data_IF_139266904999
#
_entry.id   IF_139266904999
#
_cell.length_a   1.000
_cell.length_b   1.000
_cell.length_c   1.000
_cell.angle_alpha   90.00
_cell.angle_beta   90.00
_cell.angle_gamma   90.00
#
_symmetry.space_group_name_H-M   'P 1'
#
loop_
_entity.id
_entity.type
_entity.pdbx_description
1 polymer ?
#
# COMPACT_ATOMS: atom_id res chain seq x y z
N UNK A 1 18.41 -5.54 -16.04
CA UNK A 1 16.82 -5.60 -15.39
C UNK A 1 16.38 -3.43 -15.99
N UNK A 2 15.43 -3.44 -16.47
CA UNK A 2 14.73 -2.27 -16.88
C UNK A 2 13.13 -2.22 -16.08
N UNK A 3 13.12 -1.66 -15.17
CA UNK A 3 11.53 -1.95 -14.33
C UNK A 3 10.98 -0.44 -14.48
N UNK A 4 9.65 -0.24 -14.78
CA UNK A 4 8.87 1.15 -15.14
C UNK A 4 8.07 1.12 -13.26
N UNK A 5 8.43 1.76 -12.83
CA UNK A 5 7.61 2.17 -11.86
C UNK A 5 6.23 3.54 -11.58
N UNK A 6 5.25 2.99 -11.09
CA UNK A 6 4.15 4.25 -11.06
C UNK A 6 4.53 4.59 -9.87
N UNK A 7 3.27 5.98 -9.64
CA UNK A 7 2.93 6.24 -8.00
C UNK A 7 4.56 6.70 -7.42
N UNK A 8 5.89 6.96 -7.91
CA UNK A 8 6.86 7.77 -7.51
C UNK A 8 6.75 8.74 -6.43
N UNK A 9 5.53 10.15 -7.02
CA UNK A 9 5.49 10.93 -5.61
C UNK A 9 4.93 9.90 -4.24
N UNK A 10 4.17 8.99 -4.38
CA UNK A 10 4.06 8.28 -3.09
C UNK A 10 5.31 7.90 -2.04
N UNK A 11 4.66 7.26 -1.49
CA UNK A 11 5.74 6.69 -0.38
C UNK A 11 7.00 5.44 -0.86
N UNK A 12 5.88 4.63 -1.16
CA UNK A 12 6.43 3.36 -1.57
C UNK A 12 7.38 3.43 -2.72
N UNK A 13 6.60 4.17 -4.01
CA UNK A 13 7.25 4.55 -5.40
C UNK A 13 8.62 4.88 -5.12
N UNK A 14 8.67 5.97 -4.41
CA UNK A 14 9.80 6.81 -4.32
C UNK A 14 11.05 5.66 -3.64
N UNK A 15 10.60 4.91 -2.67
CA UNK A 15 11.64 4.13 -1.31
C UNK A 15 12.11 3.16 -2.70
N UNK A 16 11.02 2.50 -3.40
CA UNK A 16 12.03 1.73 -4.65
C UNK A 16 12.75 1.99 -5.65
N UNK A 17 12.69 3.07 -5.98
CA UNK A 17 13.22 3.74 -7.16
C UNK A 17 14.96 4.44 -6.39
N UNK A 18 14.89 4.62 -5.23
CA UNK A 18 15.66 4.46 -5.15
C UNK A 18 17.08 3.55 -4.34
N UNK A 19 16.03 2.57 -3.84
CA UNK A 19 16.39 1.09 -3.89
C UNK A 19 17.19 0.52 -5.25
N UNK A 20 16.12 0.84 -6.03
CA UNK A 20 16.86 0.42 -7.42
C UNK A 20 18.56 0.94 -7.67
N UNK A 21 18.17 2.39 -7.66
CA UNK A 21 19.57 3.04 -7.63
C UNK A 21 20.39 2.73 -7.02
N UNK A 22 20.02 2.55 -5.49
CA UNK A 22 21.66 1.81 -4.70
C UNK A 22 21.90 0.48 -5.36
N UNK A 23 21.28 0.03 -6.07
CA UNK A 23 21.74 -1.92 -6.36
C UNK A 23 21.87 -1.61 -8.10
N UNK A 24 22.18 -0.94 -8.86
CA UNK A 24 22.20 0.01 -9.88
C UNK A 24 21.47 -0.97 -10.94
N UNK A 25 19.92 -1.18 -10.64
CA UNK A 25 18.99 -1.40 -11.35
C UNK A 25 18.30 -0.33 -12.35
N UNK A 26 18.22 -0.21 -13.23
CA UNK A 26 17.25 1.06 -13.98
C UNK A 26 16.14 0.69 -13.92
N UNK A 27 15.42 1.81 -13.32
CA UNK A 27 14.23 2.08 -13.25
C UNK A 27 13.60 3.55 -13.68
N UNK A 28 12.50 3.33 -14.31
CA UNK A 28 11.85 4.54 -14.83
C UNK A 28 10.70 4.50 -13.88
N UNK A 29 10.97 6.09 -13.10
CA UNK A 29 9.63 6.44 -12.23
C UNK A 29 8.48 7.57 -12.90
N UNK A 30 7.31 7.02 -12.98
CA UNK A 30 6.51 7.51 -13.67
C UNK A 30 5.26 8.10 -12.09
N UNK A 31 4.59 9.34 -12.63
CA UNK A 31 3.36 10.00 -11.44
C UNK A 31 2.21 10.08 -12.58
N UNK A 32 1.49 10.75 -12.17
CA UNK A 32 0.41 11.11 -13.16
C UNK A 32 0.39 12.01 -13.82
N UNK A 33 1.37 13.12 -13.97
CA UNK A 33 1.79 14.09 -15.12
C UNK A 33 3.07 13.48 -16.30
N UNK A 34 3.54 12.42 -15.83
CA UNK A 34 4.17 11.39 -17.09
C UNK A 34 3.06 10.30 -17.94
N UNK A 35 2.57 9.93 -16.71
CA UNK A 35 1.12 8.21 -16.88
C UNK A 35 0.37 8.60 -16.43
N UNK A 36 -0.36 9.26 -16.78
CA UNK A 36 -1.66 8.67 -16.11
C UNK A 36 -2.94 7.85 -16.19
N UNK A 37 -2.46 6.26 -15.31
CA UNK A 37 -3.23 5.27 -15.57
C UNK A 37 -4.15 5.10 -15.56
N UNK A 38 -5.08 6.02 -15.90
CA UNK A 38 -6.50 6.08 -16.31
C UNK A 38 -6.90 6.54 -17.90
N UNK A 39 -5.91 7.01 -18.61
CA UNK A 39 -5.83 6.58 -19.77
C UNK A 39 -4.81 5.50 -20.51
N UNK A 40 -5.61 4.85 -20.91
CA UNK A 40 -5.02 3.13 -21.29
C UNK A 40 -4.17 3.84 -23.07
N UNK A 41 -4.52 4.98 -23.85
CA UNK A 41 -3.61 5.49 -24.18
C UNK A 41 -2.33 5.41 -23.95
N UNK A 42 -2.34 6.66 -22.78
CA UNK A 42 -1.09 6.92 -22.76
C UNK A 42 -0.16 5.70 -21.56
N UNK A 43 -0.99 5.01 -21.13
CA UNK A 43 -0.06 3.81 -20.46
C UNK A 43 0.29 2.62 -21.48
N UNK A 44 -0.23 2.20 -22.87
CA UNK A 44 0.21 1.95 -23.35
C UNK A 44 1.20 2.05 -24.25
N UNK A 45 1.38 3.98 -24.49
CA UNK A 45 2.68 4.37 -25.35
C UNK A 45 4.00 4.17 -24.53
N UNK A 46 3.96 4.43 -22.96
CA UNK A 46 4.70 4.59 -22.31
C UNK A 46 5.56 2.75 -21.91
N UNK A 47 4.64 2.54 -21.73
CA UNK A 47 5.23 0.80 -21.28
C UNK A 47 5.85 0.85 -22.32
N UNK A 48 4.88 0.77 -23.73
CA UNK A 48 5.05 -0.06 -24.90
C UNK A 48 6.65 0.55 -25.31
N UNK A 49 6.96 1.53 -25.49
CA UNK A 49 8.30 2.51 -25.81
C UNK A 49 9.12 2.01 -24.81
N UNK A 50 9.16 1.70 -23.67
CA UNK A 50 10.04 1.82 -22.73
C UNK A 50 11.06 0.51 -22.53
N UNK A 51 10.71 -0.44 -23.35
CA UNK A 51 11.38 -1.76 -23.58
C UNK A 51 11.56 -2.42 -21.84
N UNK A 52 10.31 -2.50 -21.09
CA UNK A 52 10.44 -2.93 -19.49
C UNK A 52 10.72 -4.07 -19.58
N UNK A 53 11.11 -4.81 -18.39
CA UNK A 53 11.41 -6.18 -17.92
C UNK A 53 10.32 -6.33 -17.22
N UNK A 54 10.07 -5.60 -15.89
CA UNK A 54 8.75 -5.69 -15.43
C UNK A 54 7.82 -3.96 -15.13
N UNK A 55 6.80 -3.85 -14.31
CA UNK A 55 6.34 -3.10 -14.29
C UNK A 55 5.72 -3.66 -12.85
N UNK A 56 6.03 -2.21 -11.66
CA UNK A 56 5.90 -2.10 -10.49
C UNK A 56 4.82 -1.06 -10.12
N UNK A 57 3.72 -1.36 -10.23
CA UNK A 57 2.22 -0.64 -9.62
C UNK A 57 2.08 -0.10 -8.07
N UNK A 58 2.84 0.92 -7.94
CA UNK A 58 2.18 1.55 -6.95
C UNK A 58 1.67 2.88 -6.67
N UNK A 59 0.83 3.68 -8.01
CA UNK A 59 0.22 3.81 -8.29
C UNK A 59 -1.46 3.77 -7.54
N UNK A 60 -2.13 5.06 -6.74
CA UNK A 60 -3.41 3.92 -6.35
C UNK A 60 -3.82 4.80 -5.67
N UNK A 61 -5.71 5.55 -5.67
CA UNK A 61 -6.17 5.86 -4.36
C UNK A 61 -5.99 5.88 -3.24
N UNK A 62 -5.62 6.01 -2.35
CA UNK A 62 -5.20 5.62 -0.75
C UNK A 62 -6.08 6.59 0.26
N UNK A 63 -6.97 7.09 0.02
CA UNK A 63 -7.17 8.13 0.37
C UNK A 63 -8.92 7.30 0.97
N UNK A 64 -8.85 6.86 2.02
CA UNK A 64 -9.93 5.47 2.27
C UNK A 64 -11.32 6.27 2.71
N UNK A 65 -11.58 7.72 3.30
CA UNK A 65 -12.81 8.26 3.62
C UNK A 65 -13.34 9.03 2.95
N UNK A 66 -12.53 9.43 1.44
CA UNK A 66 -12.55 10.17 0.08
C UNK A 66 -12.90 9.16 -0.68
N UNK A 67 -13.01 8.05 -0.71
CA UNK A 67 -13.62 6.68 -1.55
C UNK A 67 -14.93 6.56 -1.67
N UNK A 68 -15.58 6.78 -0.05
CA UNK A 68 -16.93 6.89 0.11
C UNK A 68 -17.83 7.52 -0.84
N UNK A 69 -17.25 9.10 -1.01
CA UNK A 69 -17.84 10.17 -1.24
C UNK A 69 -17.54 10.13 -3.10
N UNK A 70 -16.41 9.92 -3.17
CA UNK A 70 -15.89 9.55 -5.03
C UNK A 70 -15.86 8.25 -5.27
N UNK A 71 -16.85 7.58 -5.16
CA UNK A 71 -16.64 5.97 -5.72
C UNK A 71 -16.36 5.91 -7.16
N UNK A 72 -16.51 6.62 -8.01
CA UNK A 72 -16.48 6.42 -9.71
C UNK A 72 -14.87 7.02 -9.84
N UNK A 73 -14.26 8.06 -9.37
CA UNK A 73 -13.55 8.40 -9.41
C UNK A 73 -11.98 7.21 -8.63
N UNK A 74 -12.38 6.64 -7.51
CA UNK A 74 -11.87 5.54 -6.71
C UNK A 74 -11.80 4.11 -7.72
N UNK A 75 -12.67 3.96 -8.52
CA UNK A 75 -13.11 2.77 -8.98
C UNK A 75 -12.22 2.94 -10.17
N UNK A 76 -12.22 4.40 -11.24
CA UNK A 76 -11.65 4.46 -12.05
C UNK A 76 -9.88 4.27 -11.80
N UNK A 77 -9.51 4.84 -11.11
CA UNK A 77 -7.99 5.13 -10.66
C UNK A 77 -7.36 3.34 -10.13
N UNK A 78 -8.02 2.98 -9.33
CA UNK A 78 -7.91 1.39 -8.57
C UNK A 78 -7.95 0.67 -9.60
N UNK A 79 -9.14 0.48 -10.30
CA UNK A 79 -9.70 -0.65 -11.25
C UNK A 79 -9.55 -0.70 -12.82
N UNK A 80 -9.56 0.62 -13.33
CA UNK A 80 -9.29 0.29 -14.98
C UNK A 80 -7.90 0.87 -15.02
N UNK A 81 -6.97 2.02 -13.98
CA UNK A 81 -6.09 2.19 -13.94
C UNK A 81 -5.35 1.10 -13.62
N UNK A 82 -5.47 -0.14 -13.04
CA UNK A 82 -4.92 -0.93 -12.83
C UNK A 82 -5.06 -2.32 -13.88
N UNK A 83 -6.50 -1.77 -15.04
CA UNK A 83 -6.38 -3.00 -15.68
C UNK A 83 -6.01 -2.56 -17.17
N UNK A 84 -5.65 -1.42 -16.86
CA UNK A 84 -5.06 -0.71 -18.37
C UNK A 84 -3.26 -0.97 -18.37
N UNK A 85 -2.74 -1.07 -17.21
CA UNK A 85 -1.22 -1.68 -17.28
C UNK A 85 -1.55 -3.22 -17.09
N UNK A 86 -1.89 -3.86 -16.30
CA UNK A 86 -2.00 -5.30 -17.03
C UNK A 86 -2.24 -5.49 -18.24
N UNK A 87 -3.30 -4.99 -18.71
CA UNK A 87 -3.44 -5.46 -20.38
C UNK A 87 -2.21 -5.51 -21.16
N UNK A 88 -1.37 -4.52 -20.83
CA UNK A 88 -0.24 -4.17 -21.45
C UNK A 88 0.92 -5.27 -21.14
N UNK A 89 0.89 -5.25 -19.78
CA UNK A 89 1.70 -6.22 -19.05
C UNK A 89 1.74 -8.18 -19.42
N UNK A 90 0.20 -8.04 -19.85
CA UNK A 90 -0.30 -9.24 -20.20
C UNK A 90 0.12 -9.65 -21.98
N UNK A 91 0.43 -8.20 -22.70
CA UNK A 91 0.54 -7.88 -24.13
C UNK A 91 2.16 -8.42 -24.47
N UNK A 92 2.82 -7.82 -23.34
CA UNK A 92 4.21 -7.91 -23.37
C UNK A 92 4.58 -9.12 -23.18
N UNK A 93 4.22 -10.17 -22.42
CA UNK A 93 4.67 -11.20 -21.47
C UNK A 93 5.03 -11.06 -20.40
N UNK A 94 5.56 -9.33 -19.73
CA UNK A 94 6.04 -9.04 -18.56
C UNK A 94 5.26 -8.55 -17.32
N UNK A 95 6.60 -9.44 -16.12
CA UNK A 95 5.79 -9.32 -15.03
C UNK A 95 5.29 -7.69 -14.27
N UNK A 96 4.01 -8.02 -14.07
CA UNK A 96 3.49 -6.86 -12.90
C UNK A 96 3.34 -7.28 -11.53
N UNK A 97 3.85 -6.12 -10.61
CA UNK A 97 3.61 -6.11 -9.24
C UNK A 97 2.92 -5.33 -8.95
N UNK A 98 1.81 -5.77 -8.49
CA UNK A 98 0.98 -5.11 -7.39
C UNK A 98 0.38 -4.92 -6.01
N UNK A 99 0.62 -3.92 -5.10
CA UNK A 99 0.09 -3.70 -4.19
C UNK A 99 -0.98 -3.29 -3.76
N UNK A 100 -1.37 -4.34 -3.03
CA UNK A 100 -2.78 -4.50 -2.23
C UNK A 100 -3.10 -4.02 -0.67
N UNK A 101 -3.97 -4.27 -0.11
CA UNK A 101 -3.90 -3.69 1.16
C UNK A 101 -4.82 -5.11 1.89
N UNK A 102 -4.83 -4.84 3.43
CA UNK A 102 -5.22 -5.75 3.92
C UNK A 102 -7.31 -5.29 4.38
N UNK A 103 -7.43 -4.10 3.94
CA UNK A 103 -8.68 -3.57 3.52
C UNK A 103 -9.89 -4.42 2.56
N UNK A 104 -9.10 -5.55 1.76
CA UNK A 104 -9.56 -6.87 0.96
C UNK A 104 -10.63 -7.79 1.62
N UNK A 105 -9.99 -8.01 3.42
CA UNK A 105 -10.55 -8.60 4.58
C UNK A 105 -11.91 -7.61 5.07
N UNK A 106 -12.58 -8.34 5.60
CA UNK A 106 -14.02 -8.00 6.57
C UNK A 106 -13.38 -6.98 7.87
N UNK A 107 -11.83 -7.76 8.49
CA UNK A 107 -11.27 -7.55 9.56
C UNK A 107 -11.73 -7.82 11.06
N UNK A 108 -12.82 -9.08 10.47
CA UNK A 108 -13.12 -9.69 11.41
C UNK A 108 -12.93 -10.86 12.54
N UNK A 109 -12.70 -11.37 13.42
CA UNK A 109 -11.66 -13.32 14.13
C UNK A 109 -10.36 -12.52 14.87
N UNK A 110 -10.17 -13.05 15.52
CA UNK A 110 -8.59 -13.15 16.51
C UNK A 110 -7.34 -13.89 15.63
N UNK A 111 -7.89 -14.55 15.03
CA UNK A 111 -6.45 -15.00 13.86
C UNK A 111 -5.77 -14.03 12.57
N UNK A 112 -5.14 -14.25 12.16
CA UNK A 112 -4.69 -13.87 11.38
C UNK A 112 -4.42 -14.27 9.97
N UNK A 113 -4.78 -13.44 8.97
CA UNK A 113 -5.28 -13.49 7.58
C UNK A 113 -4.41 -14.55 6.88
N UNK A 114 -4.54 -15.26 5.75
CA UNK A 114 -3.38 -16.07 5.51
C UNK A 114 -4.03 -15.12 3.59
N UNK A 115 -3.25 -15.63 2.68
CA UNK A 115 -3.16 -15.39 1.45
C UNK A 115 -4.26 -15.82 0.19
N UNK A 116 -4.66 -16.83 0.94
CA UNK A 116 -6.01 -17.46 -0.06
C UNK A 116 -7.11 -17.32 0.97
N UNK A 117 -6.83 -17.03 2.18
CA UNK A 117 -8.66 -16.78 2.97
C UNK A 117 -9.05 -15.57 1.69
N UNK A 118 -10.63 -15.82 1.94
CA UNK A 118 -11.69 -15.51 1.47
C UNK A 118 -11.57 -14.07 1.91
N UNK A 119 -12.00 -13.14 0.72
CA UNK A 119 -11.89 -11.70 0.75
C UNK A 119 -13.15 -10.99 1.40
N UNK A 120 -13.48 -10.18 2.18
CA UNK A 120 -14.93 -9.51 2.31
C UNK A 120 -14.27 -8.06 2.30
N UNK A 121 -14.33 -7.01 1.20
CA UNK A 121 -14.09 -6.08 1.66
C UNK A 121 -15.10 -5.11 2.39
N UNK A 122 -15.37 -4.63 3.24
CA UNK A 122 -16.22 -3.41 4.11
C UNK A 122 -16.35 -2.09 2.90
N UNK A 123 -15.33 -1.71 2.51
CA UNK A 123 -15.90 -0.16 2.01
C UNK A 123 -15.07 -0.09 0.91
N UNK A 124 -15.58 1.17 0.06
CA UNK A 124 -15.44 1.07 -1.66
C UNK A 124 -13.64 1.11 -1.79
N UNK A 125 -12.73 1.87 -0.61
CA UNK A 125 -11.49 1.46 -1.20
C UNK A 125 -10.88 0.44 -0.88
N UNK A 126 -11.55 -0.82 -0.39
CA UNK A 126 -10.97 -2.50 -0.40
C UNK A 126 -11.73 -3.03 -1.62
N UNK A 127 -12.92 -2.47 -1.86
CA UNK A 127 -13.37 -3.09 -2.97
C UNK A 127 -12.80 -2.81 -3.83
N UNK A 128 -12.61 -1.72 -4.34
CA UNK A 128 -11.53 -1.21 -5.30
C UNK A 128 -10.18 -2.43 -5.70
N UNK A 129 -9.42 -2.16 -4.30
CA UNK A 129 -8.43 -2.75 -4.60
C UNK A 129 -8.64 -4.20 -4.21
N UNK A 130 -9.68 -5.19 -4.21
CA UNK A 130 -9.83 -6.33 -4.25
C UNK A 130 -10.38 -6.37 -5.72
N UNK A 131 -11.17 -5.34 -6.38
CA UNK A 131 -11.11 -5.67 -7.87
C UNK A 131 -9.90 -5.74 -8.78
N UNK A 132 -9.19 -5.18 -8.09
CA UNK A 132 -7.63 -4.80 -8.59
C UNK A 132 -6.76 -5.97 -8.53
N UNK A 133 -6.95 -6.96 -7.62
CA UNK A 133 -6.62 -8.39 -7.41
C UNK A 133 -6.82 -8.83 -8.31
N UNK A 134 -8.09 -9.38 -8.39
CA UNK A 134 -9.05 -10.30 -9.23
C UNK A 134 -8.04 -9.62 -11.16
N UNK A 135 -8.02 -8.63 -11.17
CA UNK A 135 -7.22 -8.76 -12.57
C UNK A 135 -6.03 -8.81 -13.03
N UNK A 136 -5.28 -8.40 -11.72
CA UNK A 136 -3.66 -8.48 -12.12
C UNK A 136 -3.44 -10.35 -11.79
N UNK A 137 -4.41 -11.21 -10.75
CA UNK A 137 -4.65 -12.65 -10.86
C UNK A 137 -5.12 -13.43 -12.23
N UNK A 138 -5.35 -12.34 -12.97
CA UNK A 138 -5.38 -12.77 -14.93
C UNK A 138 -3.96 -13.08 -15.45
N UNK A 139 -2.94 -12.68 -14.94
CA UNK A 139 -1.42 -12.52 -15.56
C UNK A 139 -1.29 -14.04 -14.85
N UNK A 140 0.09 -14.85 -15.53
CA UNK A 140 0.66 -15.93 -15.43
C UNK A 140 1.85 -14.99 -14.44
N UNK A 141 2.44 -14.02 -15.23
CA UNK A 141 3.45 -13.57 -14.28
C UNK A 141 3.26 -12.03 -13.19
N UNK A 142 2.56 -12.32 -11.96
CA UNK A 142 1.98 -11.51 -11.29
C UNK A 142 2.64 -11.89 -9.77
N UNK A 143 2.90 -10.53 -8.96
CA UNK A 143 3.22 -10.15 -7.71
C UNK A 143 2.32 -9.64 -7.19
N UNK A 144 1.28 -9.71 -5.84
CA UNK A 144 -0.06 -9.04 -5.47
C UNK A 144 0.88 -9.05 -4.00
N UNK A 145 0.97 -8.06 -3.72
CA UNK A 145 1.56 -8.07 -2.47
C UNK A 145 0.83 -6.85 -0.92
N UNK A 146 0.11 -7.41 -0.11
CA UNK A 146 -0.82 -7.14 0.44
C UNK A 146 -0.20 -6.82 1.97
N UNK A 147 -0.47 -5.03 2.05
CA UNK A 147 0.37 -4.42 2.60
C UNK A 147 -0.50 -3.72 3.91
N UNK A 148 -0.01 -3.17 4.80
CA UNK A 148 -0.96 -2.56 5.99
C UNK A 148 -0.14 -1.42 6.85
N UNK A 149 -0.75 -0.06 6.74
CA UNK A 149 -0.22 0.87 8.09
C UNK A 149 1.07 1.17 7.33
N UNK A 150 1.41 1.62 6.12
CA UNK A 150 2.40 2.14 5.42
C UNK A 150 2.83 3.63 6.08
N UNK A 151 4.34 3.95 6.15
CA UNK A 151 4.71 4.89 6.23
C UNK A 151 6.25 4.86 6.21
N UNK A 152 6.95 5.87 5.81
CA UNK A 152 7.83 6.26 4.92
C UNK A 152 8.22 8.11 4.99
N UNK A 153 9.29 8.49 4.23
CA UNK A 153 10.10 9.47 4.87
C UNK A 153 9.34 10.42 3.29
N UNK A 154 8.79 10.05 2.47
CA UNK A 154 8.22 10.52 1.49
C UNK A 154 6.60 10.82 1.47
N UNK A 155 5.63 11.50 1.13
CA UNK A 155 4.28 11.87 1.50
C UNK A 155 4.05 12.16 2.82
N UNK A 156 2.73 12.08 3.17
CA UNK A 156 1.74 12.01 4.22
C UNK A 156 1.78 10.64 4.87
N UNK A 157 1.56 10.37 6.37
CA UNK A 157 1.24 8.87 6.77
C UNK A 157 0.68 9.42 8.50
N UNK A 158 0.42 8.17 9.03
CA UNK A 158 0.61 8.37 10.76
C UNK A 158 1.13 9.27 11.54
N UNK A 159 2.14 8.50 11.48
CA UNK A 159 3.63 9.26 12.00
C UNK A 159 3.98 11.05 11.96
N UNK A 160 3.71 11.22 10.17
CA UNK A 160 3.71 12.85 10.07
C UNK A 160 2.50 13.41 10.80
N UNK A 161 1.39 12.72 11.00
CA UNK A 161 0.32 13.32 11.62
C UNK A 161 -0.10 13.21 12.75
N UNK A 162 0.53 12.13 13.80
CA UNK A 162 1.42 11.88 15.20
C UNK A 162 1.66 13.54 15.66
N UNK A 163 2.92 13.59 15.21
CA UNK A 163 4.42 13.89 15.21
C UNK A 163 3.65 16.00 15.26
N UNK A 164 2.71 16.43 14.13
CA UNK A 164 2.19 17.39 14.27
C UNK A 164 1.09 17.84 14.92
N UNK A 165 -0.10 17.07 15.30
CA UNK A 165 -1.13 16.73 16.13
C UNK A 165 -0.48 17.42 17.52
N UNK A 166 0.72 16.19 17.98
CA UNK A 166 1.27 16.04 19.44
C UNK A 166 1.62 18.17 19.60
N UNK A 167 2.23 18.25 18.35
CA UNK A 167 2.81 19.85 18.22
C UNK A 167 1.59 20.84 19.10
N UNK A 168 0.65 20.76 17.82
CA UNK A 168 -0.53 21.54 18.13
C UNK A 168 -1.04 21.55 19.04
N UNK A 169 -1.61 20.30 19.64
CA UNK A 169 -2.44 20.47 20.83
C UNK A 169 -1.87 19.97 21.75
N UNK A 170 -1.02 19.10 22.05
CA UNK A 170 -0.32 18.45 23.09
C UNK A 170 -1.45 16.99 24.21
N UNK A 171 -2.11 16.70 23.26
CA UNK A 171 -3.19 15.57 23.50
C UNK A 171 -3.62 15.23 22.11
N UNK A 172 -4.12 13.83 22.19
CA UNK A 172 -4.21 13.07 21.76
C UNK A 172 -5.44 11.69 21.73
N UNK A 173 -6.57 11.47 20.90
CA UNK A 173 -7.01 10.15 21.67
C UNK A 173 -7.50 9.73 19.99
N UNK A 174 -6.45 8.24 20.61
CA UNK A 174 -6.38 7.56 19.18
C UNK A 174 -6.70 5.83 19.80
N UNK A 175 -7.58 5.15 18.35
CA UNK A 175 -8.09 3.61 18.28
C UNK A 175 -6.95 3.26 19.21
N UNK A 176 -7.57 2.23 19.97
CA UNK A 176 -6.74 0.96 20.49
C UNK A 176 -7.28 -0.39 20.62
N UNK A 177 -8.78 -0.63 19.83
CA UNK A 177 -9.70 -1.72 19.59
C UNK A 177 -8.71 -2.44 17.71
N UNK A 178 -7.82 -1.35 17.17
CA UNK A 178 -7.62 -1.83 16.00
C UNK A 178 -6.35 -2.24 16.25
N UNK A 179 -5.77 -3.86 15.68
CA UNK A 179 -4.68 -4.38 15.94
C UNK A 179 -3.79 -4.54 14.88
N UNK A 180 -2.66 -4.13 14.02
CA UNK A 180 -1.87 -4.53 13.23
C UNK A 180 -1.01 -4.29 13.10
N UNK A 181 -0.19 -4.40 11.76
CA UNK A 181 1.68 -4.14 11.58
C UNK A 181 1.76 -2.94 10.72
N UNK A 182 2.33 -2.00 11.43
CA UNK A 182 3.35 -0.88 10.56
C UNK A 182 4.20 -1.90 9.48
N UNK A 183 4.32 -1.08 8.60
CA UNK A 183 5.10 -1.55 7.37
C UNK A 183 5.92 -0.01 6.82
N UNK A 184 7.00 -0.30 7.01
CA UNK A 184 8.21 0.49 6.59
C UNK A 184 8.47 0.67 5.30
N UNK A 185 8.39 1.52 4.32
CA UNK A 185 8.41 1.74 3.05
C UNK A 185 9.75 1.26 2.90
N UNK A 186 10.97 1.54 3.35
CA UNK A 186 12.39 1.78 3.14
C UNK A 186 12.21 -0.10 3.39
N UNK A 187 12.15 -1.05 4.26
CA UNK A 187 12.60 -1.61 4.23
C UNK A 187 11.80 -2.48 3.59
N UNK A 188 10.41 -2.54 2.78
CA UNK A 188 9.22 -3.24 2.01
C UNK A 188 9.87 -2.79 0.72
N UNK A 189 10.94 -1.42 0.06
CA UNK A 189 11.13 -1.40 -1.15
C UNK A 189 13.15 -2.71 -1.29
N UNK A 190 13.26 -3.08 -0.56
CA UNK A 190 14.22 -4.40 -0.58
C UNK A 190 13.62 -5.51 -0.97
N UNK A 191 12.26 -6.03 -0.26
CA UNK A 191 11.73 -7.04 -0.50
C UNK A 191 11.61 -6.35 -1.48
N UNK A 192 10.88 -5.70 -2.46
CA UNK A 192 10.21 -5.35 -3.58
C UNK A 192 11.32 -6.04 -4.65
N UNK A 193 12.48 -5.29 -4.26
CA UNK A 193 13.73 -5.35 -5.67
C UNK A 193 13.96 -6.57 -5.29
N UNK A 194 14.04 -7.25 -4.49
CA UNK A 194 14.48 -8.51 -4.34
C UNK A 194 14.12 -9.37 -5.12
N UNK A 195 12.08 -9.36 -4.38
CA UNK A 195 11.14 -10.42 -5.20
C UNK A 195 11.20 -10.19 -6.79
N UNK A 196 11.13 -9.01 -6.98
CA UNK A 196 10.79 -8.94 -9.20
C UNK A 196 11.65 -9.48 -9.84
N UNK A 197 12.60 -9.57 -8.76
CA UNK A 197 13.71 -10.25 -9.52
C UNK A 197 13.43 -11.87 -9.89
N UNK A 198 12.67 -12.67 -9.43
CA UNK A 198 12.68 -13.71 -9.38
C UNK A 198 11.37 -14.19 -10.19
N UNK A 199 10.99 -15.55 -9.88
CA UNK A 199 9.75 -16.46 -11.18
C UNK A 199 8.66 -16.86 -9.86
N UNK A 200 8.61 -16.19 -8.36
CA UNK A 200 8.23 -16.83 -7.25
C UNK A 200 7.04 -16.24 -7.28
N UNK A 201 5.92 -16.19 -8.59
CA UNK A 201 4.52 -15.22 -8.90
C UNK A 201 3.68 -15.69 -7.70
N UNK A 202 2.65 -15.08 -7.18
CA UNK A 202 1.57 -15.64 -6.31
C UNK A 202 1.05 -13.90 -5.62
N UNK A 203 0.50 -14.51 -4.43
CA UNK A 203 -0.11 -13.42 -3.82
C UNK A 203 0.69 -13.45 -2.33
N UNK A 204 1.04 -12.47 -1.50
CA UNK A 204 2.25 -12.34 -0.67
C UNK A 204 1.42 -11.67 0.18
N UNK A 205 1.58 -11.81 1.91
CA UNK A 205 1.58 -10.73 2.50
C UNK A 205 2.46 -10.30 3.01
N UNK A 206 2.87 -8.88 3.30
CA UNK A 206 4.27 -8.01 3.68
C UNK A 206 4.49 -6.94 4.47
N UNK A 207 4.16 -7.50 5.61
CA UNK A 207 4.57 -5.87 6.60
C UNK A 207 5.95 -6.02 7.83
N UNK A 208 6.12 -5.08 8.65
CA UNK A 208 7.43 -5.76 9.25
C UNK A 208 7.06 -6.34 10.14
N UNK A 209 7.93 -6.81 11.19
CA UNK A 209 7.40 -8.09 12.41
C UNK A 209 7.01 -7.07 13.78
N UNK A 210 5.91 -7.96 13.90
CA UNK A 210 5.34 -7.79 15.53
C UNK A 210 4.10 -7.16 15.17
N UNK A 211 3.46 -6.90 16.39
CA UNK A 211 1.91 -6.45 16.53
C UNK A 211 1.22 -5.21 17.31
N UNK A 212 0.84 -4.23 16.91
CA UNK A 212 0.21 -3.29 18.22
C UNK A 212 -0.64 -2.32 17.46
N UNK A 213 -1.72 -1.87 18.56
CA UNK A 213 -2.71 -1.24 18.20
C UNK A 213 -2.12 0.01 17.41
N UNK A 214 -3.01 1.21 17.46
CA UNK A 214 -2.68 2.43 16.84
C UNK A 214 -2.35 3.72 18.21
N UNK A 215 -3.30 3.19 19.12
CA UNK A 215 -2.52 3.78 20.22
C UNK A 215 -1.31 3.78 20.55
N UNK A 216 -0.46 2.31 20.88
CA UNK A 216 0.32 2.19 21.27
C UNK A 216 1.31 2.52 20.33
N UNK A 217 0.93 2.49 19.03
CA UNK A 217 2.59 2.68 17.06
C UNK A 217 2.20 4.40 17.91
N UNK A 218 0.94 5.58 18.71
CA UNK A 218 1.62 6.80 18.79
C UNK A 218 2.05 7.07 19.68
N UNK A 219 1.63 6.16 20.92
CA UNK A 219 2.95 6.68 22.45
C UNK A 219 4.30 6.25 22.18
N UNK A 220 4.85 5.18 20.93
CA UNK A 220 6.03 4.67 20.52
C UNK A 220 6.57 5.78 19.89
N UNK A 221 5.78 6.62 18.79
CA UNK A 221 6.14 7.82 18.40
C UNK A 221 6.31 9.01 19.16
N UNK A 222 6.02 9.50 20.19
CA UNK A 222 5.95 10.24 21.07
C UNK A 222 7.10 10.21 21.51
N UNK A 223 7.62 8.99 22.25
CA UNK A 223 8.76 8.36 23.18
C UNK A 223 9.92 9.10 22.19
N UNK A 224 9.70 8.16 20.97
CA UNK A 224 11.15 8.01 20.08
C UNK A 224 11.39 9.93 19.85
N UNK A 225 10.36 10.41 19.22
CA UNK A 225 10.49 12.23 19.13
C UNK A 225 10.98 13.12 20.51
N UNK A 226 11.00 12.37 21.33
CA UNK A 226 11.57 13.14 22.84
C UNK A 226 9.62 14.12 23.04
N UNK A 227 8.84 13.72 22.93
CA UNK A 227 7.65 14.31 22.87
C UNK A 227 6.58 13.99 24.44
N UNK A 228 6.46 15.09 25.05
CA UNK A 228 5.37 15.01 25.98
C UNK A 228 3.91 15.58 25.56
N UNK A 229 3.11 14.32 24.97
CA UNK A 229 2.33 14.69 24.83
C UNK A 229 0.98 13.51 25.29
N UNK A 230 0.26 13.87 25.72
CA UNK A 230 -1.22 12.85 26.57
C UNK A 230 -1.91 11.88 25.41
N UNK A 231 -1.81 10.80 25.17
CA UNK A 231 -2.29 9.73 24.61
C UNK A 231 -3.37 9.36 25.69
N UNK A 232 -4.68 9.60 24.81
CA UNK A 232 -5.83 8.80 25.53
C UNK A 232 -6.18 7.48 24.39
N UNK A 233 -6.04 6.34 25.02
CA UNK A 233 -7.01 5.57 24.33
C UNK A 233 -8.25 5.45 24.08
N UNK A 234 -8.96 5.08 22.66
CA UNK A 234 -10.27 5.25 22.38
C UNK A 234 -10.40 4.11 21.66
N UNK A 235 -12.03 3.71 21.73
CA UNK A 235 -12.98 2.87 20.55
C UNK A 235 -13.13 3.55 19.49
N UNK A 236 -13.11 2.86 18.63
CA UNK A 236 -13.42 3.04 17.01
C UNK A 236 -14.83 4.10 17.02
N UNK A 237 -16.18 3.75 17.99
CA UNK A 237 -16.66 4.64 17.92
C UNK A 237 -16.86 5.97 19.10
N UNK A 238 -15.51 6.62 19.64
CA UNK A 238 -15.49 7.52 20.71
C UNK A 238 -15.20 9.02 19.25
N UNK A 239 -16.55 9.85 19.38
CA UNK A 239 -16.42 11.31 18.11
C UNK A 239 -15.30 11.99 18.08
N UNK A 240 -14.24 12.05 18.88
CA UNK A 240 -12.88 12.86 19.15
C UNK A 240 -11.73 11.43 18.33
N UNK A 241 -11.75 10.59 17.69
CA UNK A 241 -11.07 9.27 17.33
C UNK A 241 -10.60 10.03 16.44
N UNK A 242 -8.99 9.69 15.81
CA UNK A 242 -8.55 10.06 14.59
C UNK A 242 -8.36 8.47 13.98
N UNK A 243 -9.33 8.49 13.15
CA UNK A 243 -10.05 7.56 12.69
C UNK A 243 -8.99 6.75 11.39
N UNK A 244 -8.06 6.06 10.97
CA UNK A 244 -7.06 5.93 10.00
C UNK A 244 -7.51 4.67 9.52
N UNK A 245 -8.14 3.52 10.15
CA UNK A 245 -9.34 2.50 9.47
C UNK A 245 -9.85 2.21 10.26
N UNK A 246 -10.99 1.34 9.60
CA UNK A 246 -12.13 1.17 10.56
C UNK A 246 -12.16 -0.54 10.36
N UNK A 247 -10.80 -1.41 10.39
CA UNK A 247 -10.88 -2.74 10.46
C UNK A 247 -10.14 -3.41 11.12
N UNK A 248 -9.90 -4.51 11.66
CA UNK A 248 -9.21 -5.60 12.34
C UNK A 248 -8.27 -6.39 11.26
N UNK A 249 -6.82 -5.90 10.31
CA UNK A 249 -6.70 -6.60 9.93
C UNK A 249 -5.07 -6.91 10.52
N UNK A 250 -4.97 -8.29 10.87
CA UNK A 250 -3.57 -9.12 11.48
C UNK A 250 -3.46 -10.04 10.03
N UNK A 251 -2.03 -9.52 9.50
CA UNK A 251 -1.54 -10.30 8.46
C UNK A 251 -0.50 -11.30 9.03
N UNK A 252 -0.58 -12.45 8.64
CA UNK A 252 0.26 -13.46 8.73
C UNK A 252 1.87 -13.27 8.10
N UNK A 253 2.81 -13.01 8.62
CA UNK A 253 4.07 -12.91 8.99
C UNK A 253 5.09 -13.76 8.39
N UNK A 254 4.54 -15.01 8.18
CA UNK A 254 5.01 -16.07 7.92
C UNK A 254 5.69 -16.61 7.15
N UNK A 255 5.59 -16.00 5.78
CA UNK A 255 5.84 -16.50 4.37
C UNK A 255 6.40 -15.58 3.77
N UNK A 256 7.38 -14.97 4.28
CA UNK A 256 8.76 -13.79 4.10
C UNK A 256 9.66 -14.87 4.83
N UNK A 257 10.43 -15.25 5.03
CA UNK A 257 11.59 -15.99 5.02
C UNK A 257 12.54 -16.14 3.78
#
# INVERSE_FOLDING_TARGET
MKLLVTGVKGQLGHDIVNECNNRNIEAVGVDVEEMDITDAGKVAEVIKSGNYNAVIHCAAWTAVDKAEDEVELCTKVNVDGTRNIANICKELDIPMMYFSTDYVFDGQGETEWKEYDERHPLNVYGQTKYEGELIVETLPKHFIVRIAWVFGINGNNFIKTMLRLGKERGAVCVVDDQIGSPTYTYDLSKLVVDMIQTDKYGIYHATNEGLCSWYEFACEIFKQAGMSVEVTPVDMTHPNTIILNPIRPSIDHSVVK
#
